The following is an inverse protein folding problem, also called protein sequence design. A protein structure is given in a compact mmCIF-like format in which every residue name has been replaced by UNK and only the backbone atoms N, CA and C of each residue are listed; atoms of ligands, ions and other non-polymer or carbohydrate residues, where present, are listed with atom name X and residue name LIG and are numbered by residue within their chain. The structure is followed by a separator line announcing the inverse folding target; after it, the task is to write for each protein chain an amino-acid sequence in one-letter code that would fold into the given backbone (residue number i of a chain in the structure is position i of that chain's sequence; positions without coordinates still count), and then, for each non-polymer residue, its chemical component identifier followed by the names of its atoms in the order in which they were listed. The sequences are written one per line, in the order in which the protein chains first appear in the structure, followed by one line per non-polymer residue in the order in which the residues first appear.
data_IF_254948343631
#
_entry.id   IF_254948343631
#
_cell.length_a   1.000
_cell.length_b   1.000
_cell.length_c   1.000
_cell.angle_alpha   90.00
_cell.angle_beta   90.00
_cell.angle_gamma   90.00
#
_symmetry.space_group_name_H-M   'P 1'
#
loop_
_entity.id
_entity.type
_entity.pdbx_description
1 polymer ?
#
# COMPACT_ATOMS: atom_id res chain seq x y z
N UNK A 1 -3.64 9.15 -13.70
CA UNK A 1 -4.39 7.89 -13.93
C UNK A 1 -3.68 7.94 -14.88
N UNK A 2 -3.16 6.43 -15.63
CA UNK A 2 -2.44 6.44 -16.78
C UNK A 2 -3.28 5.53 -18.15
N UNK A 3 -2.89 5.94 -19.34
CA UNK A 3 -3.13 5.84 -20.82
C UNK A 3 -2.31 4.85 -21.06
N UNK A 4 -3.35 4.16 -21.79
CA UNK A 4 -1.91 3.35 -23.45
C UNK A 4 -1.04 3.87 -24.30
N UNK A 5 -1.77 5.14 -24.11
CA UNK A 5 -0.37 6.67 -24.71
C UNK A 5 0.74 6.55 -23.59
N UNK A 6 0.33 6.95 -22.07
CA UNK A 6 1.51 7.11 -21.24
C UNK A 6 2.43 6.25 -21.23
N UNK A 7 3.89 7.40 -21.53
CA UNK A 7 5.42 6.59 -21.92
C UNK A 7 6.00 7.36 -20.82
N UNK A 8 6.82 6.32 -20.16
CA UNK A 8 7.75 6.83 -19.28
C UNK A 8 9.68 6.43 -19.56
N UNK A 9 10.62 7.20 -19.19
CA UNK A 9 12.00 6.50 -19.51
C UNK A 9 12.73 6.26 -18.61
N UNK A 10 13.21 5.04 -18.24
CA UNK A 10 13.28 4.10 -17.54
C UNK A 10 14.86 3.68 -17.77
N UNK A 11 15.73 4.34 -16.52
CA UNK A 11 17.20 4.51 -17.11
C UNK A 11 17.52 3.05 -15.90
N UNK A 12 16.87 2.03 -15.36
CA UNK A 12 17.34 0.94 -14.07
C UNK A 12 16.76 1.03 -12.90
N UNK A 13 16.31 2.48 -12.65
CA UNK A 13 16.10 2.44 -11.30
C UNK A 13 14.86 3.83 -11.29
N UNK A 14 14.07 3.61 -9.93
CA UNK A 14 13.38 4.74 -9.60
C UNK A 14 13.76 4.76 -7.93
N UNK A 15 13.44 6.26 -7.94
CA UNK A 15 13.39 7.25 -6.40
C UNK A 15 12.19 7.50 -5.85
N UNK A 16 11.53 8.01 -4.91
CA UNK A 16 10.90 8.42 -4.48
C UNK A 16 10.88 9.70 -4.29
N UNK A 17 10.02 10.57 -4.75
CA UNK A 17 10.38 12.30 -4.70
C UNK A 17 10.91 12.56 -3.59
N UNK A 18 11.30 13.26 -3.53
CA UNK A 18 11.66 14.22 -1.88
C UNK A 18 12.45 13.11 -0.97
N UNK A 19 12.47 12.02 -1.19
CA UNK A 19 13.37 11.20 -0.10
C UNK A 19 14.12 11.02 -0.14
N UNK A 20 15.29 10.50 1.09
CA UNK A 20 16.42 10.07 1.38
C UNK A 20 16.51 8.40 1.17
N UNK A 21 15.36 7.58 0.74
CA UNK A 21 15.67 6.63 0.29
C UNK A 21 16.85 5.75 -0.91
N UNK A 22 17.09 4.75 -0.68
CA UNK A 22 17.89 3.94 -1.77
C UNK A 22 16.96 4.27 -3.02
N UNK A 23 17.73 4.12 -4.02
CA UNK A 23 17.02 4.20 -5.57
C UNK A 23 16.36 2.43 -5.71
N UNK A 24 14.88 2.35 -6.01
CA UNK A 24 14.27 0.97 -6.68
C UNK A 24 15.42 0.35 -7.64
N UNK A 25 15.73 -0.51 -7.82
CA UNK A 25 16.06 -1.27 -8.97
C UNK A 25 15.21 -1.88 -9.74
N UNK A 26 15.44 -1.69 -11.23
CA UNK A 26 14.72 -2.73 -11.92
C UNK A 26 15.65 -3.79 -11.98
N UNK A 27 15.34 -4.48 -12.66
CA UNK A 27 15.38 -6.10 -13.31
C UNK A 27 17.43 -5.88 -14.36
N UNK A 28 16.36 -5.02 -15.21
CA UNK A 28 17.22 -4.45 -15.85
C UNK A 28 18.34 -3.47 -15.83
N UNK A 29 19.64 -3.85 -15.60
CA UNK A 29 20.51 -2.83 -14.81
C UNK A 29 20.76 -1.30 -15.62
N UNK A 30 20.53 -1.40 -16.94
CA UNK A 30 20.67 -0.25 -17.80
C UNK A 30 19.47 0.42 -18.30
N UNK A 31 18.33 -0.51 -17.68
CA UNK A 31 16.63 -0.31 -18.02
C UNK A 31 16.51 -0.31 -19.50
N UNK A 32 15.19 -0.21 -19.65
CA UNK A 32 14.07 -0.20 -20.90
C UNK A 32 14.19 1.05 -21.86
N UNK A 33 14.43 1.93 -21.08
CA UNK A 33 14.48 3.06 -22.42
C UNK A 33 13.39 3.68 -22.16
N UNK A 34 12.76 4.38 -23.03
CA UNK A 34 11.32 4.49 -23.07
C UNK A 34 10.41 3.82 -23.33
N UNK A 35 9.74 3.49 -22.16
CA UNK A 35 8.59 2.21 -21.50
C UNK A 35 7.01 3.23 -22.31
N UNK A 36 6.22 2.40 -22.56
CA UNK A 36 5.01 2.26 -22.45
C UNK A 36 3.90 1.15 -21.76
N UNK A 37 2.54 1.20 -21.11
CA UNK A 37 2.04 0.27 -20.85
C UNK A 37 2.38 -1.06 -21.44
N UNK A 38 2.47 -1.28 -22.70
CA UNK A 38 2.51 -2.51 -23.40
C UNK A 38 3.13 -3.18 -23.31
N UNK A 39 4.68 -2.26 -23.92
CA UNK A 39 6.25 -2.78 -23.34
C UNK A 39 5.97 -3.54 -21.61
N UNK A 40 5.89 -2.18 -21.16
CA UNK A 40 5.83 -2.67 -19.09
C UNK A 40 5.67 -3.84 -18.78
N UNK A 41 3.72 -4.63 -19.74
CA UNK A 41 3.95 -5.71 -19.48
C UNK A 41 4.66 -7.10 -20.06
N UNK A 42 4.85 -6.66 -21.63
CA UNK A 42 5.80 -7.94 -22.13
C UNK A 42 7.39 -7.86 -21.79
N UNK A 43 8.09 -7.09 -21.00
CA UNK A 43 8.97 -6.88 -20.37
C UNK A 43 9.33 -6.74 -19.12
N UNK A 44 8.04 -6.86 -18.33
CA UNK A 44 8.00 -6.82 -16.82
C UNK A 44 8.89 -5.52 -16.28
N UNK A 45 9.01 -4.88 -16.65
CA UNK A 45 9.57 -3.41 -16.46
C UNK A 45 9.37 -2.77 -14.81
N UNK A 46 9.83 -3.32 -14.27
CA UNK A 46 9.37 -2.68 -12.95
C UNK A 46 9.46 -1.17 -12.03
N UNK A 47 10.09 -0.23 -12.86
CA UNK A 47 10.29 0.85 -12.67
C UNK A 47 8.72 1.61 -13.22
N UNK A 48 8.43 1.08 -13.88
CA UNK A 48 7.17 1.89 -14.42
C UNK A 48 6.16 1.27 -13.10
N UNK A 49 5.78 0.02 -12.80
CA UNK A 49 4.52 -0.15 -12.15
C UNK A 49 5.37 0.60 -10.97
N UNK A 50 6.66 0.55 -10.17
CA UNK A 50 6.79 1.76 -8.72
C UNK A 50 6.45 3.12 -9.38
N UNK A 51 6.55 4.16 -10.64
CA UNK A 51 5.87 5.41 -10.01
C UNK A 51 4.40 5.01 -10.24
N UNK A 52 3.40 3.90 -10.87
CA UNK A 52 1.74 3.76 -11.05
C UNK A 52 1.97 3.45 -9.25
N UNK A 53 2.30 2.80 -8.83
CA UNK A 53 2.27 2.53 -7.16
C UNK A 53 2.49 3.92 -6.98
N UNK A 54 3.46 4.80 -6.77
CA UNK A 54 3.26 5.57 -6.10
C UNK A 54 2.05 6.77 -6.44
N UNK A 55 1.90 7.26 -7.45
CA UNK A 55 0.97 7.78 -8.42
C UNK A 55 -0.45 7.36 -7.77
N UNK A 56 -1.00 6.36 -7.28
CA UNK A 56 -1.97 5.50 -7.30
C UNK A 56 -1.46 5.34 -5.34
N UNK A 57 -1.06 5.14 -4.50
CA UNK A 57 -1.11 5.44 -3.52
C UNK A 57 -1.53 4.34 -2.82
N UNK A 58 -1.24 3.60 -1.61
CA UNK A 58 -1.47 2.35 -0.83
C UNK A 58 -3.07 1.78 -0.78
N UNK A 59 -3.81 2.67 -0.87
CA UNK A 59 -5.33 3.21 -0.22
C UNK A 59 -6.20 2.48 -1.70
N UNK A 60 -5.94 3.10 -3.13
CA UNK A 60 -6.25 2.90 -4.15
C UNK A 60 -5.65 1.34 -4.40
N UNK A 61 -4.68 1.30 -4.63
CA UNK A 61 -3.81 -0.38 -4.95
C UNK A 61 -4.77 -1.17 -4.13
N UNK A 62 -4.97 -1.20 -3.05
CA UNK A 62 -4.97 -2.61 -1.81
C UNK A 62 -6.41 -2.62 -2.48
N UNK A 63 -7.22 -1.50 -2.58
CA UNK A 63 -8.54 -2.12 -2.74
C UNK A 63 -8.66 -2.23 -4.05
N UNK A 64 -8.25 -1.99 -5.30
CA UNK A 64 -7.75 -2.60 -6.42
C UNK A 64 -7.43 -4.09 -6.85
N UNK A 65 -6.56 -4.27 -5.39
CA UNK A 65 -6.24 -5.77 -5.54
C UNK A 65 -6.83 -6.95 -4.89
N UNK A 66 -8.03 -6.38 -3.58
CA UNK A 66 -8.27 -6.86 -3.26
C UNK A 66 -9.68 -7.47 -3.95
N UNK A 67 -10.48 -6.60 -4.49
CA UNK A 67 -11.48 -6.77 -6.39
C UNK A 67 -10.70 -8.27 -6.68
N UNK A 68 -9.54 -8.03 -7.03
CA UNK A 68 -9.07 -9.17 -7.64
C UNK A 68 -8.80 -10.67 -6.82
N UNK A 69 -9.78 -10.24 -5.72
CA UNK A 69 -9.69 -12.13 -4.71
C UNK A 69 -8.17 -11.95 -3.09
N UNK A 70 -7.28 -10.75 -4.10
CA UNK A 70 -5.68 -10.87 -2.98
C UNK A 70 -6.27 -10.43 -1.80
N UNK A 71 -5.63 -11.82 -1.25
CA UNK A 71 -5.74 -11.28 0.35
C UNK A 71 -7.15 -11.66 0.97
N UNK A 72 -8.17 -12.64 0.13
CA UNK A 72 -9.26 -13.39 0.68
C UNK A 72 -8.90 -14.72 0.15
N UNK A 73 -10.06 -15.53 0.96
CA UNK A 73 -10.26 -17.30 0.28
C UNK A 73 -10.40 -17.25 -0.72
N UNK A 74 -9.89 -18.21 -2.02
CA UNK A 74 -10.17 -18.34 -3.58
C UNK A 74 -11.67 -18.93 -3.17
N UNK A 75 -11.86 -19.91 -2.58
CA UNK A 75 -13.22 -20.08 -2.07
C UNK A 75 -13.38 -21.75 -2.89
N UNK A 76 -12.15 -21.83 -2.82
CA UNK A 76 -11.94 -23.36 -3.58
C UNK A 76 -12.11 -24.37 -2.17
N UNK A 77 -13.01 -26.04 -2.62
CA UNK A 77 -13.47 -26.68 -2.12
C UNK A 77 -11.95 -27.71 -1.16
N UNK A 78 -11.08 -27.03 -0.52
CA UNK A 78 -9.89 -28.09 -0.08
C UNK A 78 -9.76 -26.69 1.18
N UNK A 79 -9.53 -28.01 2.55
CA UNK A 79 -9.29 -27.40 4.00
C UNK A 79 -8.25 -26.89 4.41
N UNK A 80 -6.67 -26.90 3.36
CA UNK A 80 -5.66 -26.43 3.58
C UNK A 80 -5.01 -25.33 2.54
N UNK A 81 -6.07 -24.13 2.80
CA UNK A 81 -6.26 -22.72 2.16
C UNK A 81 -5.88 -21.27 3.12
N UNK A 82 -4.53 -20.82 2.61
CA UNK A 82 -4.05 -19.60 3.51
C UNK A 82 -4.68 -18.73 2.76
N UNK A 83 -5.15 -17.55 3.75
CA UNK A 83 -5.74 -15.98 3.29
C UNK A 83 -4.12 -15.64 2.84
N UNK A 84 -3.80 -15.33 1.46
CA UNK A 84 -2.64 -14.26 1.23
C UNK A 84 -2.40 -12.85 2.40
N UNK A 85 -1.43 -12.27 2.06
CA UNK A 85 -1.15 -10.96 2.99
C UNK A 85 -1.74 -9.75 1.93
N UNK A 86 -2.79 -8.92 1.89
CA UNK A 86 -3.08 -7.90 1.10
C UNK A 86 -2.28 -6.46 2.15
N UNK A 87 -1.29 -6.06 1.66
CA UNK A 87 -1.23 -5.20 2.92
C UNK A 87 -1.60 -3.33 2.84
N UNK A 88 -2.37 -3.40 3.73
CA UNK A 88 -3.29 -2.09 3.77
C UNK A 88 -2.53 -1.26 5.10
N UNK A 89 -2.87 0.20 5.07
CA UNK A 89 -2.19 0.62 6.40
C UNK A 89 -2.90 0.43 7.81
N UNK A 90 -3.65 -0.14 7.57
CA UNK A 90 -4.57 -0.56 9.00
C UNK A 90 -3.87 -2.03 9.47
N UNK A 91 -3.70 -3.03 8.33
CA UNK A 91 -2.70 -4.16 8.26
C UNK A 91 -1.48 -3.94 8.89
N UNK A 92 -0.93 -3.09 8.05
CA UNK A 92 0.65 -2.53 8.59
C UNK A 92 0.82 -1.69 10.34
N UNK A 93 -0.06 -1.19 10.49
CA UNK A 93 -0.18 -0.77 11.90
C UNK A 93 -0.67 -1.76 12.84
N UNK A 94 -1.50 -2.50 12.90
CA UNK A 94 -2.28 -3.74 13.70
C UNK A 94 -0.84 -4.42 13.79
N UNK A 95 -0.02 -5.32 12.56
CA UNK A 95 1.29 -6.14 12.82
C UNK A 95 2.23 -5.45 13.49
N UNK A 96 2.52 -4.43 13.27
CA UNK A 96 3.88 -3.99 13.41
C UNK A 96 3.71 -2.88 14.91
N UNK A 97 2.92 -2.73 15.32
CA UNK A 97 2.92 -1.34 15.85
C UNK A 97 3.63 -0.17 15.92
N UNK A 98 3.76 0.00 14.38
CA UNK A 98 4.38 1.14 14.10
C UNK A 98 3.29 2.48 14.44
N UNK A 99 3.72 3.46 15.08
CA UNK A 99 2.72 4.38 16.06
C UNK A 99 2.81 5.29 14.81
N UNK A 100 2.14 5.23 13.83
CA UNK A 100 1.64 6.64 13.04
C UNK A 100 1.23 7.60 13.78
N UNK A 101 2.24 8.62 13.41
CA UNK A 101 1.69 10.21 14.16
C UNK A 101 0.43 9.58 14.34
N UNK A 102 -0.15 10.43 15.49
CA UNK A 102 -1.45 10.84 16.41
C UNK A 102 -1.77 11.35 15.62
N UNK A 103 -2.65 11.21 14.35
CA UNK A 103 -3.90 12.32 13.99
C UNK A 103 -5.25 12.13 15.11
N UNK A 104 -5.09 12.49 16.21
CA UNK A 104 -5.52 13.11 17.12
C UNK A 104 -7.14 12.02 17.01
N UNK A 105 -7.01 11.25 18.36
CA UNK A 105 -8.18 10.74 18.86
C UNK A 105 -8.31 11.27 20.50
N UNK A 106 -9.32 12.62 19.46
CA UNK A 106 -9.58 13.65 20.86
C UNK A 106 -10.94 14.00 20.23
N UNK A 107 -11.84 12.78 20.38
CA UNK A 107 -13.46 13.09 20.81
C UNK A 107 -14.17 12.01 20.62
N UNK A 108 -14.66 11.50 21.79
CA UNK A 108 -16.04 10.50 21.99
C UNK A 108 -15.24 9.64 23.05
N UNK A 109 -14.63 10.35 23.92
CA UNK A 109 -14.99 9.87 25.02
C UNK A 109 -14.73 10.74 26.26
N UNK A 110 -16.46 11.32 26.81
CA UNK A 110 -16.44 11.76 27.61
C UNK A 110 -17.96 11.90 27.74
N UNK A 111 -18.29 10.66 28.01
CA UNK A 111 -19.88 10.71 28.52
C UNK A 111 -20.01 9.56 29.53
N UNK A 112 -19.25 9.58 30.58
CA UNK A 112 -19.85 8.52 31.75
C UNK A 112 -19.07 7.88 32.81
N UNK A 113 -19.41 9.20 33.91
CA UNK A 113 -19.17 9.53 34.97
C UNK A 113 -19.50 10.21 35.93
N UNK A 114 -20.47 10.46 36.28
CA UNK A 114 -21.35 10.99 37.35
C UNK A 114 -21.91 9.91 38.11
N UNK A 115 -21.10 9.35 39.57
CA UNK A 115 -21.61 8.62 40.30
C UNK A 115 -21.03 9.01 41.57
N UNK A 116 -22.06 9.21 42.62
CA UNK A 116 -22.24 10.07 43.99
C UNK A 116 -20.95 10.18 44.93
N UNK A 117 -20.65 11.01 45.32
CA UNK A 117 -19.83 10.85 46.61
C UNK A 117 -20.46 10.33 48.15
N UNK A 118 -19.53 9.24 48.56
CA UNK A 118 -19.93 8.82 50.03
C UNK A 118 -18.47 9.35 50.59
N UNK A 119 -19.20 10.65 51.95
CA UNK A 119 -18.07 11.10 52.57
C UNK A 119 -18.42 9.63 53.96
N UNK A 120 -16.85 9.97 54.14
CA UNK A 120 -16.02 9.28 55.21
C UNK A 120 -15.17 9.79 55.84
N UNK A 121 -15.32 10.63 57.13
CA UNK A 121 -14.40 11.49 58.14
C UNK A 121 -13.68 12.46 58.29
#
# INVERSE_FOLDING_TARGET
MITTKTTRNDPGYWRIPNSKTRPFRDWLRWGHGKVDILKAIEESVDTFYYQIAYDMGIDRLSKWMMMFGFGDYTGIDIYEESKANMPTREWKMARHRTHGIKVTQSLLVSDKATGPQHQCR
#
